data_IF_374876580145
#
_entry.id   IF_374876580145
#
_cell.length_a   1.000
_cell.length_b   1.000
_cell.length_c   1.000
_cell.angle_alpha   90.00
_cell.angle_beta   90.00
_cell.angle_gamma   90.00
#
_symmetry.space_group_name_H-M   'P 1'
#
loop_
_entity.id
_entity.type
_entity.pdbx_description
1 polymer ?
#
# COMPACT_ATOMS: atom_id res chain seq x y z
N UNK A 1 -19.02 -11.27 3.12
CA UNK A 1 -19.20 -12.48 2.15
C UNK A 1 -18.59 -12.28 0.80
N UNK A 2 -17.03 -12.97 0.49
CA UNK A 2 -16.77 -13.30 -0.82
C UNK A 2 -15.78 -14.48 -0.20
N UNK A 3 -16.53 -15.36 -0.45
CA UNK A 3 -15.61 -16.79 -0.59
C UNK A 3 -15.06 -17.16 -1.96
N UNK A 4 -13.75 -17.14 -1.91
CA UNK A 4 -13.47 -18.14 -3.27
C UNK A 4 -13.15 -19.08 -3.02
N UNK A 5 -14.11 -19.87 -3.45
CA UNK A 5 -13.71 -21.79 -3.67
C UNK A 5 -12.97 -22.45 -4.43
N UNK A 6 -11.90 -22.28 -4.37
CA UNK A 6 -11.24 -23.11 -5.10
C UNK A 6 -10.71 -24.68 -5.05
N UNK A 7 -12.07 -25.36 -6.06
CA UNK A 7 -11.64 -26.42 -5.99
C UNK A 7 -10.21 -27.36 -6.69
N UNK A 8 -9.56 -27.85 -6.06
CA UNK A 8 -8.80 -28.31 -6.49
C UNK A 8 -8.56 -30.07 -6.37
N UNK A 9 -8.25 -31.21 -6.83
CA UNK A 9 -8.22 -32.55 -6.82
C UNK A 9 -6.50 -32.76 -5.99
N UNK A 10 -6.36 -33.88 -5.65
CA UNK A 10 -5.50 -34.62 -4.73
C UNK A 10 -4.24 -34.05 -3.90
N UNK A 11 -4.23 -34.39 -2.83
CA UNK A 11 -3.61 -33.30 -1.60
C UNK A 11 -2.17 -33.05 -1.71
N UNK A 12 -1.29 -33.66 -2.86
CA UNK A 12 -0.11 -33.16 -3.24
C UNK A 12 -0.28 -32.29 -4.25
N UNK A 13 -0.83 -31.96 -4.86
CA UNK A 13 -1.19 -30.78 -5.91
C UNK A 13 -1.64 -29.64 -5.15
N UNK A 14 -2.52 -29.49 -3.76
CA UNK A 14 -2.98 -28.84 -2.91
C UNK A 14 -2.18 -28.58 -2.50
N UNK A 15 -0.77 -29.07 -1.84
CA UNK A 15 0.83 -28.53 -0.85
C UNK A 15 1.59 -27.59 -1.94
N UNK A 16 1.58 -28.43 -3.58
CA UNK A 16 2.41 -27.13 -4.62
C UNK A 16 1.88 -25.59 -4.34
N UNK A 17 0.36 -25.82 -4.51
CA UNK A 17 -0.13 -24.81 -4.77
C UNK A 17 -0.04 -23.72 -3.56
N UNK A 18 -0.31 -24.59 -2.50
CA UNK A 18 -0.18 -23.31 -1.45
C UNK A 18 1.14 -22.93 -1.38
N UNK A 19 1.80 -23.48 -1.69
CA UNK A 19 3.41 -23.29 -1.42
C UNK A 19 3.96 -21.89 -2.59
N UNK A 20 2.77 -22.17 -3.75
CA UNK A 20 3.38 -21.26 -4.75
C UNK A 20 2.65 -20.05 -4.04
N UNK A 21 1.14 -20.03 -3.93
CA UNK A 21 0.24 -18.88 -3.09
C UNK A 21 0.93 -17.88 -2.03
N UNK A 22 1.58 -18.98 -0.82
CA UNK A 22 2.66 -18.01 -0.30
C UNK A 22 3.29 -17.34 -0.80
N UNK A 23 4.60 -17.99 -1.91
CA UNK A 23 5.35 -17.55 -2.01
C UNK A 23 5.44 -16.18 -2.93
N UNK A 24 4.04 -15.98 -3.90
CA UNK A 24 3.50 -15.20 -4.13
C UNK A 24 3.06 -13.93 -3.76
N UNK A 25 2.75 -14.32 -2.66
CA UNK A 25 2.20 -13.20 -1.43
C UNK A 25 3.17 -12.95 -0.81
N UNK A 26 4.45 -13.31 -0.41
CA UNK A 26 5.37 -12.98 0.22
C UNK A 26 6.06 -11.90 -0.56
N UNK A 27 6.31 -12.25 -2.04
CA UNK A 27 7.04 -11.36 -2.88
C UNK A 27 6.26 -10.71 -3.34
N UNK A 28 4.87 -10.13 -3.37
CA UNK A 28 3.76 -8.82 -3.49
C UNK A 28 3.97 -8.31 -2.22
N UNK A 29 4.13 -8.37 -0.83
CA UNK A 29 4.01 -7.80 0.40
C UNK A 29 5.38 -7.26 0.22
N UNK A 30 6.72 -8.09 0.30
CA UNK A 30 7.95 -7.38 -0.15
C UNK A 30 8.24 -6.09 -0.96
N UNK A 31 7.35 -6.17 -2.39
CA UNK A 31 7.34 -5.33 -2.83
C UNK A 31 5.94 -3.56 -2.95
N UNK A 32 5.79 -4.13 -2.03
CA UNK A 32 4.72 -3.04 -1.89
C UNK A 32 5.12 -2.34 -0.33
N UNK A 33 5.99 -3.18 0.38
CA UNK A 33 6.94 -2.24 1.34
C UNK A 33 8.30 -1.51 0.78
N UNK A 34 9.09 -2.33 -0.31
CA UNK A 34 9.76 -0.86 -0.63
C UNK A 34 8.96 0.11 -1.40
N UNK A 35 8.19 -0.32 -1.61
CA UNK A 35 7.24 1.04 -2.60
C UNK A 35 6.72 2.00 -1.58
N UNK A 36 6.26 1.68 -0.27
CA UNK A 36 5.65 2.14 1.05
C UNK A 36 6.99 3.10 1.47
N UNK A 37 8.44 2.19 1.72
CA UNK A 37 9.14 3.34 1.93
C UNK A 37 10.06 4.25 1.20
N UNK A 38 9.77 4.19 -0.01
CA UNK A 38 10.26 5.08 -0.91
C UNK A 38 9.31 6.20 -1.27
N UNK A 39 7.87 5.95 -1.23
CA UNK A 39 6.73 7.12 -0.91
C UNK A 39 6.97 7.56 0.29
N UNK A 40 7.38 6.99 1.60
CA UNK A 40 7.70 7.90 2.51
C UNK A 40 8.88 8.75 2.81
N UNK A 41 9.96 8.30 2.14
CA UNK A 41 11.01 8.81 1.73
C UNK A 41 11.10 9.91 1.00
N UNK A 42 10.39 10.43 -0.04
CA UNK A 42 9.84 11.38 -0.64
C UNK A 42 8.84 12.53 -0.02
N UNK A 43 7.68 12.01 0.65
CA UNK A 43 7.03 12.90 1.49
C UNK A 43 7.80 13.79 2.59
N UNK A 44 8.31 12.61 3.57
CA UNK A 44 9.65 13.49 4.38
C UNK A 44 10.35 14.51 3.75
N UNK A 45 10.67 14.62 2.06
CA UNK A 45 10.98 15.54 2.09
C UNK A 45 10.06 17.00 1.71
N UNK A 46 8.79 17.05 1.12
CA UNK A 46 7.63 17.93 1.25
C UNK A 46 7.48 18.70 2.39
N UNK A 47 7.73 17.51 3.46
CA UNK A 47 7.51 17.83 4.80
C UNK A 47 8.25 18.69 5.62
N UNK A 48 9.23 18.10 5.32
CA UNK A 48 10.79 19.00 5.72
C UNK A 48 10.89 20.29 4.94
N UNK A 49 10.45 20.39 4.00
CA UNK A 49 10.27 21.59 2.89
C UNK A 49 9.26 22.66 3.21
N UNK A 50 8.14 22.24 4.11
CA UNK A 50 7.07 22.70 4.05
C UNK A 50 6.68 23.19 5.40
N UNK A 51 7.70 22.22 6.43
CA UNK A 51 7.20 22.37 7.90
C UNK A 51 5.68 21.86 7.95
N UNK A 52 5.09 20.94 7.58
CA UNK A 52 3.61 20.56 7.73
C UNK A 52 3.60 19.13 7.23
N UNK A 53 2.84 18.31 8.12
CA UNK A 53 3.01 16.70 8.00
C UNK A 53 1.62 17.04 6.13
N UNK A 54 2.32 15.49 5.80
CA UNK A 54 1.33 15.12 4.76
C UNK A 54 -0.11 15.10 4.26
N UNK A 55 -0.69 14.42 5.54
CA UNK A 55 -1.83 14.14 5.94
C UNK A 55 -2.76 15.54 6.26
N UNK A 56 -1.85 16.74 7.09
CA UNK A 56 -2.68 17.52 7.04
C UNK A 56 -2.34 19.13 5.76
N UNK A 57 -1.37 18.54 4.81
CA UNK A 57 -1.15 19.41 3.68
C UNK A 57 -2.24 18.44 2.68
N UNK A 58 -2.64 17.35 2.85
CA UNK A 58 -3.60 16.83 1.86
C UNK A 58 -4.65 16.95 2.12
N UNK A 59 -5.36 17.44 3.47
CA UNK A 59 -6.42 17.81 3.51
C UNK A 59 -6.70 18.95 3.59
N UNK A 60 -5.78 19.93 3.67
CA UNK A 60 -6.11 21.57 2.72
C UNK A 60 -5.61 21.64 1.38
N UNK A 61 -5.06 20.20 0.43
CA UNK A 61 -5.30 20.48 -0.88
C UNK A 61 -6.76 19.93 -1.21
N UNK A 62 -6.98 18.80 -0.77
CA UNK A 62 -8.67 18.37 -0.62
C UNK A 62 -9.76 19.72 -0.74
N UNK A 63 -9.81 20.22 0.43
CA UNK A 63 -10.26 21.26 0.55
C UNK A 63 -9.92 22.85 -0.21
N UNK A 64 -9.44 22.88 -1.21
CA UNK A 64 -8.91 23.93 -1.94
C UNK A 64 -8.30 24.90 -1.24
N UNK A 65 -7.55 24.52 0.04
CA UNK A 65 -7.03 25.55 0.74
C UNK A 65 -5.50 25.33 0.30
N UNK A 66 -4.99 25.23 -0.76
CA UNK A 66 -3.51 25.57 -0.85
C UNK A 66 -3.57 25.69 -2.27
N UNK A 67 -2.31 26.17 -2.20
CA UNK A 67 -1.69 27.46 -3.75
C UNK A 67 -1.48 26.41 -4.82
N UNK A 68 -1.36 26.92 -6.21
CA UNK A 68 -1.18 26.27 -6.86
C UNK A 68 -0.38 25.93 -7.88
N UNK A 69 0.45 25.35 -6.80
CA UNK A 69 1.96 24.96 -7.49
C UNK A 69 1.45 23.89 -7.52
N UNK A 70 2.91 23.54 -8.72
CA UNK A 70 3.34 22.41 -9.40
C UNK A 70 3.62 21.24 -8.00
N UNK A 71 4.51 21.50 -7.25
CA UNK A 71 5.13 20.77 -6.37
C UNK A 71 3.97 20.10 -5.03
N UNK A 72 2.83 21.35 -4.99
CA UNK A 72 1.57 20.75 -4.13
C UNK A 72 0.76 19.23 -5.01
N UNK A 73 0.73 19.80 -6.06
CA UNK A 73 0.27 18.59 -7.42
C UNK A 73 1.17 17.32 -6.97
N UNK A 74 3.02 17.48 -7.16
CA UNK A 74 3.42 16.00 -7.04
C UNK A 74 3.64 15.79 -5.18
N UNK A 75 3.26 16.71 -4.38
CA UNK A 75 2.79 15.95 -3.02
C UNK A 75 1.86 15.25 -2.81
N UNK A 76 0.87 16.31 -3.40
CA UNK A 76 -0.90 15.30 -3.28
C UNK A 76 -1.07 13.69 -4.25
N UNK A 77 -0.06 14.01 -4.92
CA UNK A 77 -0.04 12.72 -6.09
C UNK A 77 0.75 11.45 -4.97
N UNK A 78 1.84 12.02 -4.55
CA UNK A 78 2.66 11.20 -3.86
C UNK A 78 1.75 10.41 -2.71
N UNK A 79 1.14 10.70 -1.64
CA UNK A 79 0.77 11.20 -0.62
C UNK A 79 -0.63 10.03 -1.39
N UNK A 80 -1.34 10.39 -2.23
CA UNK A 80 -2.49 9.05 -2.69
C UNK A 80 -1.97 7.67 -2.82
N UNK A 81 -0.65 7.83 -3.55
CA UNK A 81 0.09 6.98 -3.65
C UNK A 81 0.35 6.46 -2.70
N UNK A 82 0.86 6.58 -1.75
CA UNK A 82 1.02 6.23 -0.29
C UNK A 82 0.04 5.34 0.48
N UNK A 83 -1.04 6.10 0.37
CA UNK A 83 -2.20 5.77 1.03
C UNK A 83 -3.20 4.29 0.03
N UNK A 84 -2.73 4.16 -1.14
CA UNK A 84 -2.59 3.23 -1.87
C UNK A 84 -2.19 1.90 -1.62
N UNK A 85 -0.86 1.95 -1.15
CA UNK A 85 -0.12 1.14 -1.34
C UNK A 85 0.12 0.88 0.45
N UNK A 86 -0.39 1.71 1.07
CA UNK A 86 -0.50 1.43 2.76
C UNK A 86 -1.77 0.50 2.64
N UNK A 87 -3.05 0.78 2.27
CA UNK A 87 -4.25 -0.09 2.46
C UNK A 87 -4.14 -1.30 1.91
N UNK A 88 -2.71 -1.50 0.66
CA UNK A 88 -2.76 -3.10 -0.05
C UNK A 88 -2.39 -3.52 1.54
N UNK A 89 -0.96 -2.94 1.98
CA UNK A 89 -0.32 -3.68 2.94
C UNK A 89 -0.99 -3.92 4.23
N UNK A 90 -1.86 -3.26 4.55
CA UNK A 90 -2.67 -3.64 5.79
C UNK A 90 -3.73 -4.54 5.61
N UNK A 91 -3.85 -4.77 4.18
CA UNK A 91 -5.17 -6.20 3.76
C UNK A 91 -4.03 -7.54 3.51
N UNK A 92 -2.94 -7.26 3.06
CA UNK A 92 -1.99 -8.13 3.20
C UNK A 92 -1.82 -8.75 4.79
N UNK A 93 -1.34 -7.95 5.24
CA UNK A 93 -1.51 -8.07 6.92
C UNK A 93 -2.44 -8.86 7.56
N UNK A 94 -3.79 -8.66 7.26
CA UNK A 94 -4.99 -9.35 8.00
C UNK A 94 -4.85 -10.26 7.21
N UNK A 95 -4.79 -10.74 5.93
CA UNK A 95 -5.02 -11.95 5.48
C UNK A 95 -3.84 -13.31 5.93
N UNK A 96 -2.37 -12.84 6.33
CA UNK A 96 -1.47 -13.19 7.03
C UNK A 96 -2.05 -13.76 8.35
N UNK A 97 -2.74 -12.73 8.79
CA UNK A 97 -3.23 -13.15 10.45
C UNK A 97 -3.93 -14.07 10.64
N UNK A 98 -5.07 -14.65 9.59
CA UNK A 98 -5.95 -15.59 9.54
C UNK A 98 -5.23 -16.97 8.66
N UNK A 99 -4.02 -17.71 9.02
CA UNK A 99 -3.51 -18.57 8.60
C UNK A 99 -3.76 -19.50 9.71
N UNK A 100 -4.50 -20.53 9.76
CA UNK A 100 -5.11 -21.70 10.72
C UNK A 100 -4.76 -22.93 9.75
#
# INVERSE_FOLDING_TARGET
MSTVSIKLGTSKKRKNLNQILENALDRENRLLLIALKKTEEKLKLFEKQYNISSDEFFKRYQNGKTDDRNDYIDWAGEYHIYQSIKEKVEALEELTIEYN
#
